data_IF_252427685688
#
_entry.id   IF_252427685688
#
_cell.length_a   1.000
_cell.length_b   1.000
_cell.length_c   1.000
_cell.angle_alpha   90.00
_cell.angle_beta   90.00
_cell.angle_gamma   90.00
#
_symmetry.space_group_name_H-M   'P 1'
#
loop_
_entity.id
_entity.type
_entity.pdbx_description
1 polymer ?
#
# COMPACT_ATOMS: atom_id res chain seq x y z
N UNK A 1 -4.51 0.13 -5.00
CA UNK A 1 -4.07 0.26 -3.87
C UNK A 1 -2.76 0.39 -4.11
N UNK A 2 -1.55 1.25 -3.31
CA UNK A 2 -0.04 1.78 -3.64
C UNK A 2 0.55 0.98 -2.54
N UNK A 3 1.60 0.79 -3.50
CA UNK A 3 2.81 0.88 -2.25
C UNK A 3 3.58 1.88 -2.60
N UNK A 4 4.18 2.50 -1.45
CA UNK A 4 5.22 3.56 -1.44
C UNK A 4 6.52 2.67 -1.34
N UNK A 5 7.48 3.52 -2.60
CA UNK A 5 8.89 2.85 -2.39
C UNK A 5 9.65 3.28 -1.21
N UNK A 6 9.52 3.85 -0.52
CA UNK A 6 10.47 4.46 0.54
C UNK A 6 10.26 3.51 1.86
N UNK A 7 8.96 3.24 1.60
CA UNK A 7 8.81 2.18 2.65
C UNK A 7 9.67 0.91 3.00
N UNK A 8 10.37 0.36 3.87
CA UNK A 8 10.85 -0.79 3.74
C UNK A 8 10.70 -2.00 3.93
N UNK A 9 10.41 -3.27 3.24
CA UNK A 9 9.46 -4.44 3.26
C UNK A 9 10.15 -5.00 5.26
N UNK A 10 8.86 -5.56 5.28
CA UNK A 10 9.38 -6.44 6.55
C UNK A 10 9.72 -5.83 7.83
N UNK A 11 9.90 -4.33 8.05
CA UNK A 11 10.48 -3.04 8.65
C UNK A 11 8.93 -3.47 10.17
N UNK A 12 8.05 -3.68 10.00
CA UNK A 12 7.00 -3.25 10.49
C UNK A 12 6.37 -1.45 10.96
N UNK A 13 6.61 -0.70 9.87
CA UNK A 13 6.77 0.70 10.31
C UNK A 13 6.53 1.33 8.86
N UNK A 14 5.99 2.45 8.64
CA UNK A 14 5.32 2.99 7.41
C UNK A 14 6.60 4.41 7.83
N UNK A 15 7.32 4.90 6.36
CA UNK A 15 8.10 6.44 6.16
C UNK A 15 7.04 7.82 6.15
N UNK A 16 5.70 6.74 5.45
CA UNK A 16 4.96 8.35 5.61
C UNK A 16 3.79 8.51 6.49
N UNK A 17 4.40 10.36 6.96
CA UNK A 17 4.01 10.89 8.26
C UNK A 17 3.18 11.88 7.72
N UNK A 18 2.62 12.69 8.36
CA UNK A 18 1.89 13.97 8.03
C UNK A 18 1.49 14.03 6.75
N UNK A 19 1.22 14.94 6.31
CA UNK A 19 1.06 15.73 4.47
C UNK A 19 1.13 14.39 3.44
N UNK A 20 2.01 13.68 3.98
CA UNK A 20 1.65 12.22 3.15
C UNK A 20 0.16 11.31 3.30
N UNK A 21 0.18 11.16 4.70
CA UNK A 21 -1.14 10.34 4.91
C UNK A 21 -2.59 11.12 4.22
N UNK A 22 -2.42 11.99 4.46
CA UNK A 22 -3.31 13.17 3.36
C UNK A 22 -3.61 12.87 2.27
N UNK A 23 -2.45 12.88 1.51
CA UNK A 23 -2.46 12.57 -0.16
C UNK A 23 -2.55 11.19 0.02
N UNK A 24 -1.52 9.91 0.70
CA UNK A 24 -2.27 8.46 0.91
C UNK A 24 -2.43 8.26 1.95
N UNK A 25 -4.14 7.86 2.17
CA UNK A 25 -4.30 7.63 3.69
C UNK A 25 -4.20 6.08 3.45
N UNK A 26 -3.54 5.40 4.72
CA UNK A 26 -3.52 3.90 5.09
C UNK A 26 -4.38 3.62 4.88
N UNK A 27 -4.33 2.07 4.12
CA UNK A 27 -5.26 1.05 4.15
C UNK A 27 -5.54 0.77 5.52
N UNK A 28 -6.59 0.93 6.34
CA UNK A 28 -6.78 0.55 7.55
C UNK A 28 -7.82 -0.71 7.98
N UNK A 29 -7.31 -1.41 8.69
CA UNK A 29 -8.39 -2.62 9.55
C UNK A 29 -8.45 -2.74 10.85
N UNK A 30 -9.78 -3.54 10.89
CA UNK A 30 -10.01 -3.66 12.59
C UNK A 30 -9.42 -5.16 12.36
N UNK A 31 -9.54 -6.00 11.38
CA UNK A 31 -8.71 -7.35 11.52
C UNK A 31 -7.19 -7.57 11.89
N UNK A 32 -6.81 -8.52 12.98
CA UNK A 32 -5.62 -8.77 13.19
C UNK A 32 -4.87 -9.89 11.89
N UNK A 33 -5.84 -10.43 11.13
CA UNK A 33 -5.79 -11.59 10.14
C UNK A 33 -6.63 -11.06 8.77
N UNK A 34 -6.64 -9.93 8.16
CA UNK A 34 -6.57 -9.35 7.03
C UNK A 34 -6.37 -10.53 6.39
N UNK A 35 -8.44 -10.80 5.33
CA UNK A 35 -7.73 -11.26 4.09
C UNK A 35 -8.74 -10.89 3.27
N UNK A 36 -8.24 -11.53 2.08
CA UNK A 36 -9.22 -10.10 0.89
C UNK A 36 -9.19 -11.16 -0.23
N UNK A 37 -10.30 -11.64 -0.95
CA UNK A 37 -10.71 -12.25 -2.33
C UNK A 37 -9.52 -12.26 -3.25
N UNK A 38 -8.98 -12.94 -4.05
CA UNK A 38 -8.19 -12.33 -5.48
C UNK A 38 -6.54 -12.19 -4.84
N UNK A 39 -6.80 -12.11 -3.60
CA UNK A 39 -5.29 -11.43 -3.33
C UNK A 39 -4.79 -12.99 -3.09
N UNK A 40 -3.12 -12.76 -3.76
CA UNK A 40 -2.24 -14.91 -3.60
C UNK A 40 -1.16 -14.33 -3.08
N UNK A 41 -0.96 -12.48 -2.30
CA UNK A 41 0.15 -12.79 -2.04
C UNK A 41 -0.48 -12.68 -0.12
N UNK A 42 1.06 -12.19 1.16
CA UNK A 42 0.36 -12.26 2.20
C UNK A 42 -0.20 -11.14 2.42
N UNK A 43 -1.45 -11.14 3.38
CA UNK A 43 -1.59 -9.94 4.18
C UNK A 43 -1.71 -9.86 5.73
N UNK A 44 -0.94 -8.58 6.10
CA UNK A 44 -0.87 -8.67 7.38
C UNK A 44 -0.91 -7.39 7.57
N UNK A 45 -0.56 -6.87 9.20
CA UNK A 45 -1.23 -5.80 9.50
C UNK A 45 0.30 -5.15 10.35
N UNK A 46 0.55 -4.29 10.45
CA UNK A 46 1.60 -3.32 11.38
C UNK A 46 0.85 -1.78 11.78
N UNK A 47 1.22 -1.89 13.14
CA UNK A 47 0.58 -0.81 13.96
C UNK A 47 1.38 0.52 13.84
N UNK A 48 0.16 2.09 13.43
CA UNK A 48 0.27 2.92 12.95
C UNK A 48 0.90 3.72 14.33
N UNK A 49 1.79 4.64 14.08
CA UNK A 49 2.04 5.75 14.94
C UNK A 49 0.87 5.88 15.89
N UNK A 50 -0.70 6.11 15.69
CA UNK A 50 -1.35 6.28 16.31
C UNK A 50 -2.03 5.49 16.49
N UNK A 51 -1.78 4.19 16.54
CA UNK A 51 -2.29 2.85 17.17
C UNK A 51 -3.45 2.33 16.77
N UNK A 52 -3.71 2.65 15.20
CA UNK A 52 -4.24 1.84 14.17
C UNK A 52 -3.71 0.47 13.41
N UNK A 53 -4.78 -0.31 13.04
CA UNK A 53 -3.72 -1.51 12.48
C UNK A 53 -3.90 -0.75 10.73
N UNK A 54 -2.47 -0.46 10.41
CA UNK A 54 -2.91 -0.78 8.52
C UNK A 54 -2.18 -1.82 8.04
N UNK A 55 -2.94 -2.09 7.43
CA UNK A 55 -2.97 -3.85 5.83
C UNK A 55 -1.54 -3.71 5.38
N UNK A 56 -0.84 -5.06 5.36
CA UNK A 56 0.42 -5.09 4.77
C UNK A 56 0.31 -5.61 3.51
N UNK A 57 0.62 -5.98 2.59
CA UNK A 57 1.06 -7.20 1.30
C UNK A 57 2.10 -7.37 1.27
N UNK A 58 2.97 -8.81 1.61
CA UNK A 58 4.20 -8.84 1.92
C UNK A 58 5.02 -8.19 2.24
N UNK A 59 4.59 -7.70 3.13
CA UNK A 59 5.32 -7.17 4.47
C UNK A 59 5.43 -5.47 4.03
N UNK A 60 4.89 -5.22 2.88
CA UNK A 60 4.50 -3.98 2.80
C UNK A 60 3.48 -2.97 2.90
N UNK A 61 3.69 -1.52 3.90
CA UNK A 61 2.41 -0.72 3.79
C UNK A 61 1.00 -0.98 2.67
N UNK A 62 0.37 -0.99 2.32
CA UNK A 62 -0.69 -0.61 1.65
C UNK A 62 -1.30 0.75 1.63
N UNK A 63 -1.71 1.72 0.45
CA UNK A 63 -2.04 3.00 0.79
C UNK A 63 -3.21 3.18 -0.38
N UNK A 64 -4.29 3.70 -0.27
CA UNK A 64 -5.07 4.85 -0.80
C UNK A 64 -4.30 6.20 -1.42
N UNK A 65 -4.81 6.34 -2.46
CA UNK A 65 -4.84 7.90 -3.36
C UNK A 65 -6.14 8.77 -3.26
N UNK A 66 -5.62 9.98 -2.47
CA UNK A 66 -6.70 10.32 -2.08
C UNK A 66 -7.58 11.12 -3.19
N UNK A 67 -7.13 11.33 -4.24
CA UNK A 67 -7.60 11.69 -5.84
C UNK A 67 -8.57 10.54 -6.43
N UNK A 68 -7.93 9.34 -6.06
CA UNK A 68 -8.88 8.22 -7.08
C UNK A 68 -10.14 8.37 -5.94
N UNK A 69 -11.24 8.60 -6.92
CA UNK A 69 -12.57 9.12 -6.73
C UNK A 69 -13.83 7.99 -7.15
N UNK A 70 -13.12 7.16 -8.29
CA UNK A 70 -13.92 5.69 -8.73
C UNK A 70 -12.89 4.90 -8.80
N UNK A 71 -13.80 3.69 -8.71
CA UNK A 71 -13.37 1.96 -8.80
C UNK A 71 -12.90 2.32 -10.30
N UNK A 72 -11.53 2.10 -10.11
CA UNK A 72 -10.27 1.58 -11.59
C UNK A 72 -9.82 3.36 -11.72
N UNK A 73 -10.24 4.55 -11.07
CA UNK A 73 -9.24 5.34 -10.92
C UNK A 73 -7.50 4.55 -10.44
N UNK A 74 -6.57 5.56 -11.05
CA UNK A 74 -5.27 4.65 -11.06
C UNK A 74 -4.44 5.96 -10.66
N UNK A 75 -4.60 7.01 -10.25
CA UNK A 75 -4.19 8.52 -10.93
C UNK A 75 -2.72 8.74 -9.62
N UNK A 76 -2.57 7.57 -9.11
CA UNK A 76 -1.28 7.98 -8.04
C UNK A 76 -0.17 7.07 -8.95
N UNK A 77 -0.65 6.50 -9.53
CA UNK A 77 0.46 5.53 -10.35
C UNK A 77 1.65 6.50 -10.95
N UNK A 78 2.86 6.08 -10.53
CA UNK A 78 4.34 6.44 -10.52
C UNK A 78 4.01 7.87 -9.95
N UNK A 79 3.17 8.53 -9.11
CA UNK A 79 3.52 9.99 -8.49
C UNK A 79 5.02 9.89 -7.77
N UNK A 80 5.68 11.08 -8.24
CA UNK A 80 6.65 11.04 -7.67
C UNK A 80 7.65 10.22 -8.09
N UNK A 81 7.65 9.23 -8.69
CA UNK A 81 8.62 8.03 -8.98
C UNK A 81 8.14 6.83 -7.37
N UNK A 82 7.47 7.12 -6.45
CA UNK A 82 7.77 6.69 -5.45
C UNK A 82 6.44 5.72 -5.48
N UNK A 83 5.44 5.67 -5.56
CA UNK A 83 3.99 5.27 -5.70
C UNK A 83 3.76 4.46 -6.76
N UNK A 84 3.48 3.51 -6.46
CA UNK A 84 3.19 2.07 -7.50
C UNK A 84 1.99 1.52 -7.41
N UNK A 85 1.12 0.90 -8.20
CA UNK A 85 0.12 -0.21 -7.62
C UNK A 85 0.16 -1.33 -6.87
N UNK A 86 -0.30 -1.79 -6.20
CA UNK A 86 -0.19 -3.50 -5.75
C UNK A 86 -0.88 -4.65 -6.78
N UNK A 87 0.09 -5.17 -7.41
CA UNK A 87 -0.75 -6.38 -7.60
C UNK A 87 -1.27 -7.39 -6.67
N UNK A 88 -2.22 -8.28 -6.76
CA UNK A 88 -2.70 -9.05 -5.87
C UNK A 88 -1.94 -10.11 -5.44
N UNK A 89 -0.33 -10.52 -6.28
CA UNK A 89 0.31 -11.17 -5.32
C UNK A 89 1.36 -10.42 -4.67
N UNK A 90 1.49 -9.18 -4.45
CA UNK A 90 2.30 -8.36 -3.38
C UNK A 90 3.45 -7.77 -4.48
N UNK A 91 3.08 -8.00 -5.56
CA UNK A 91 4.30 -6.90 -6.34
C UNK A 91 3.91 -5.82 -6.90
N UNK A 92 5.11 -4.81 -6.91
CA UNK A 92 4.80 -2.92 -7.21
C UNK A 92 4.92 -3.50 -9.04
N UNK A 93 3.50 -2.64 -9.46
CA UNK A 93 3.83 -2.31 -10.74
C UNK A 93 4.15 -1.20 -11.18
N UNK A 94 5.62 -1.47 -11.43
CA UNK A 94 6.58 -0.29 -11.89
C UNK A 94 6.49 -0.64 -13.55
N UNK A 95 5.86 0.16 -14.44
CA UNK A 95 6.43 0.52 -15.81
C UNK A 95 7.95 0.76 -16.12
N UNK A 96 8.54 -0.68 -16.20
CA UNK A 96 10.50 -0.57 -15.76
C UNK A 96 10.97 -1.52 -14.88
N UNK A 97 9.97 -2.47 -14.55
CA UNK A 97 10.69 -4.06 -14.13
C UNK A 97 9.54 -4.95 -13.77
N UNK A 98 9.12 -5.52 -14.89
CA UNK A 98 9.00 -6.93 -14.51
C UNK A 98 8.37 -7.46 -15.81
N UNK A 99 9.52 -7.93 -16.80
CA UNK A 99 9.52 -8.67 -18.01
C UNK A 99 8.90 -9.85 -17.75
N UNK A 100 8.22 -10.49 -18.75
CA UNK A 100 7.49 -11.50 -18.65
C UNK A 100 8.97 -12.83 -18.69
#
# INVERSE_FOLDING_TARGET
>A
MYFFTKDVKDSGTSTCTDACLAAWPPVLTTSATPSAEGVTGELGTITTPDGKQQVTLNGLPLYYFAQDARPGDILGQGVNNVWYLADPAGGMIQMGGAGY
#
